data_IF_816081282288
#
_entry.id   IF_816081282288
#
_cell.length_a   1.000
_cell.length_b   1.000
_cell.length_c   1.000
_cell.angle_alpha   90.00
_cell.angle_beta   90.00
_cell.angle_gamma   90.00
#
_symmetry.space_group_name_H-M   'P 1'
#
loop_
_entity.id
_entity.type
_entity.pdbx_description
1 polymer ?
#
# COMPACT_ATOMS: atom_id res chain seq x y z
N UNK A 1 -14.35 -15.84 23.12
CA UNK A 1 -15.01 -14.44 22.75
C UNK A 1 -13.66 -13.72 22.05
N UNK A 2 -14.61 -13.95 20.39
CA UNK A 2 -13.45 -13.45 19.52
C UNK A 2 -13.19 -12.02 19.57
N UNK A 3 -12.02 -11.27 19.20
CA UNK A 3 -11.62 -10.08 19.56
C UNK A 3 -12.65 -9.39 18.63
N UNK A 4 -12.80 -8.03 19.05
CA UNK A 4 -13.30 -7.33 18.41
C UNK A 4 -12.44 -6.76 17.18
N UNK A 5 -13.27 -6.61 15.55
CA UNK A 5 -12.01 -6.02 14.49
C UNK A 5 -12.66 -4.90 13.89
N UNK A 6 -11.93 -4.26 13.28
CA UNK A 6 -12.47 -3.27 12.21
C UNK A 6 -12.36 -4.35 10.52
N UNK A 7 -13.70 -3.94 9.66
CA UNK A 7 -13.67 -4.47 8.45
C UNK A 7 -14.20 -3.72 7.90
N UNK A 8 -13.28 -2.70 6.52
CA UNK A 8 -14.25 -1.65 5.80
C UNK A 8 -14.06 -2.28 4.42
N UNK A 9 -15.75 -2.03 4.30
CA UNK A 9 -16.41 -2.44 2.86
C UNK A 9 -16.52 -0.64 1.81
N UNK A 10 -15.93 -0.75 0.74
CA UNK A 10 -15.57 -0.21 -0.25
C UNK A 10 -16.37 -0.46 -1.72
N UNK A 11 -16.98 0.41 -2.13
CA UNK A 11 -17.90 0.77 -3.29
C UNK A 11 -16.80 0.62 -4.12
N UNK A 12 -15.99 -0.08 -5.34
CA UNK A 12 -16.07 0.46 -6.48
C UNK A 12 -16.71 0.82 -7.47
N UNK A 13 -15.82 1.64 -8.13
CA UNK A 13 -16.78 2.27 -9.54
C UNK A 13 -16.52 0.95 -10.85
N UNK A 14 -16.95 0.49 -11.35
CA UNK A 14 -16.44 0.08 -12.68
C UNK A 14 -15.49 0.36 -13.47
N UNK A 15 -14.63 -0.22 -13.24
CA UNK A 15 -12.94 0.63 -14.08
C UNK A 15 -13.54 0.63 -15.72
N UNK A 16 -13.45 1.74 -16.24
CA UNK A 16 -13.45 1.64 -17.68
C UNK A 16 -11.84 1.04 -18.09
N UNK A 17 -11.82 -0.38 -18.19
CA UNK A 17 -11.01 -1.13 -19.09
C UNK A 17 -9.43 -0.46 -19.01
N UNK A 18 -8.56 -0.90 -18.05
CA UNK A 18 -7.26 -0.59 -17.91
C UNK A 18 -6.08 -1.39 -16.68
N UNK A 19 -6.08 -1.09 -15.71
CA UNK A 19 -5.77 -2.21 -14.57
C UNK A 19 -6.31 -2.01 -13.22
N UNK A 20 -6.84 -3.42 -13.08
CA UNK A 20 -6.85 -4.00 -11.69
C UNK A 20 -6.33 -5.65 -11.46
N UNK A 21 -5.95 -6.15 -10.80
CA UNK A 21 -5.75 -7.55 -10.18
C UNK A 21 -6.97 -7.59 -9.91
N UNK A 22 -8.02 -7.12 -9.43
CA UNK A 22 -9.45 -7.44 -9.21
C UNK A 22 -10.35 -6.79 -10.31
N UNK A 23 -10.13 -6.65 -11.33
CA UNK A 23 -10.89 -6.52 -12.54
C UNK A 23 -11.50 -7.69 -13.06
N UNK A 24 -12.88 -7.42 -13.51
CA UNK A 24 -13.75 -9.04 -13.66
C UNK A 24 -13.21 -9.44 -15.25
N UNK A 25 -12.41 -10.60 -14.86
CA UNK A 25 -11.81 -11.44 -16.00
C UNK A 25 -13.36 -11.85 -17.09
N UNK A 26 -13.41 -10.55 -17.92
CA UNK A 26 -14.77 -10.70 -19.32
C UNK A 26 -15.07 -11.67 -19.52
N UNK A 27 -16.21 -12.17 -18.84
CA UNK A 27 -17.35 -13.52 -18.89
C UNK A 27 -17.85 -14.51 -17.40
N UNK A 28 -19.17 -13.74 -16.92
CA UNK A 28 -20.10 -13.89 -16.70
C UNK A 28 -20.87 -12.85 -15.57
N UNK A 29 -22.13 -12.65 -15.76
CA UNK A 29 -22.76 -11.72 -15.66
C UNK A 29 -23.07 -12.03 -13.58
N UNK A 30 -22.37 -12.91 -13.49
CA UNK A 30 -22.52 -12.78 -12.14
C UNK A 30 -21.02 -11.83 -11.00
N UNK A 31 -20.03 -11.59 -12.32
CA UNK A 31 -19.28 -10.82 -11.90
C UNK A 31 -19.25 -9.07 -11.19
N UNK A 32 -20.48 -9.28 -12.39
CA UNK A 32 -20.80 -7.93 -12.28
C UNK A 32 -21.87 -7.05 -10.99
N UNK A 33 -22.56 -8.06 -10.42
CA UNK A 33 -22.93 -7.61 -9.23
C UNK A 33 -21.98 -7.89 -8.14
N UNK A 34 -20.46 -8.00 -8.60
CA UNK A 34 -19.68 -8.04 -7.06
C UNK A 34 -19.29 -6.44 -7.17
N UNK A 35 -19.65 -5.37 -6.93
CA UNK A 35 -19.31 -3.68 -6.81
C UNK A 35 -18.57 -3.33 -5.42
N UNK A 36 -18.51 -4.55 -4.42
CA UNK A 36 -17.75 -3.98 -3.32
C UNK A 36 -16.75 -4.86 -2.81
N UNK A 37 -15.70 -4.36 -2.47
CA UNK A 37 -14.76 -5.09 -1.92
C UNK A 37 -14.54 -4.74 -0.28
N UNK A 38 -14.31 -5.89 0.23
CA UNK A 38 -13.94 -6.10 1.88
C UNK A 38 -12.78 -6.09 2.44
N UNK A 39 -11.90 -4.96 3.12
CA UNK A 39 -10.60 -5.09 3.42
C UNK A 39 -11.17 -6.05 4.83
N UNK A 40 -10.03 -6.99 5.33
CA UNK A 40 -9.96 -7.17 6.87
C UNK A 40 -8.53 -7.55 7.02
N UNK A 41 -7.77 -6.69 7.98
CA UNK A 41 -6.49 -7.05 7.52
C UNK A 41 -5.83 -7.10 6.24
N UNK A 42 -5.20 -7.92 5.60
CA UNK A 42 -4.40 -8.79 4.58
C UNK A 42 -5.24 -9.32 3.78
N UNK A 43 -6.92 -9.76 4.08
CA UNK A 43 -7.23 -10.56 3.38
C UNK A 43 -8.64 -9.43 2.57
N UNK A 44 -8.34 -9.43 0.87
CA UNK A 44 -8.91 -8.32 -0.01
C UNK A 44 -10.19 -9.45 -0.35
N UNK A 45 -11.57 -9.07 -0.38
CA UNK A 45 -12.55 -9.96 -0.90
C UNK A 45 -13.16 -9.19 -1.95
N UNK A 46 -13.49 -9.60 -3.29
CA UNK A 46 -15.26 -9.09 -3.63
C UNK A 46 -16.26 -9.39 -2.97
N UNK A 47 -17.54 -8.99 -2.97
CA UNK A 47 -19.07 -9.63 -2.07
C UNK A 47 -19.77 -8.46 -2.96
N UNK A 48 -20.90 -8.96 -3.05
CA UNK A 48 -21.87 -8.16 -3.84
C UNK A 48 -22.91 -7.19 -2.51
N UNK A 49 -23.58 -6.60 -2.99
CA UNK A 49 -24.31 -5.62 -2.31
C UNK A 49 -25.00 -5.57 -0.86
N UNK A 50 -25.70 -6.53 -1.00
CA UNK A 50 -26.40 -7.13 -0.19
C UNK A 50 -25.38 -7.68 0.99
N UNK A 51 -24.61 -8.12 0.57
CA UNK A 51 -23.68 -8.74 1.64
C UNK A 51 -22.86 -7.55 2.37
N UNK A 52 -22.48 -6.89 1.48
CA UNK A 52 -21.85 -5.52 2.00
C UNK A 52 -22.81 -4.54 2.63
N UNK A 53 -23.95 -4.76 2.53
CA UNK A 53 -24.55 -3.54 2.97
C UNK A 53 -26.03 -4.42 4.44
N UNK A 54 -25.70 -5.71 4.42
CA UNK A 54 -26.48 -6.67 5.65
C UNK A 54 -25.18 -5.79 6.60
N UNK A 55 -26.22 -5.52 7.57
CA UNK A 55 -26.20 -5.50 9.18
C UNK A 55 -26.40 -6.03 9.76
N UNK A 56 -26.11 -6.89 11.09
CA UNK A 56 -26.06 -7.97 11.79
C UNK A 56 -25.87 -7.42 13.30
N UNK A 57 -27.01 -6.88 14.36
CA UNK A 57 -26.67 -6.46 15.64
C UNK A 57 -25.78 -7.21 16.42
N UNK A 58 -25.35 -8.75 16.42
CA UNK A 58 -24.98 -9.54 16.86
C UNK A 58 -23.20 -9.50 16.81
N UNK A 59 -22.97 -9.08 15.26
CA UNK A 59 -21.75 -9.55 14.84
C UNK A 59 -20.95 -8.36 14.19
N UNK A 60 -22.07 -7.29 13.30
CA UNK A 60 -21.53 -6.77 12.32
C UNK A 60 -22.32 -5.18 12.64
N UNK A 61 -21.90 -4.08 13.51
CA UNK A 61 -22.55 -2.57 13.48
C UNK A 61 -21.47 -2.16 13.12
N UNK A 62 -22.27 -0.91 12.42
CA UNK A 62 -21.03 0.01 11.33
C UNK A 62 -20.84 0.87 12.57
N UNK A 63 -19.25 1.18 12.41
CA UNK A 63 -18.73 2.05 13.28
C UNK A 63 -18.18 3.41 12.40
N UNK A 64 -17.82 3.31 11.36
CA UNK A 64 -17.81 4.80 10.71
C UNK A 64 -18.46 4.44 9.06
N UNK A 65 -19.38 5.44 8.76
CA UNK A 65 -19.95 5.40 7.45
C UNK A 65 -19.50 7.14 6.22
N UNK A 66 -18.42 6.71 4.90
CA UNK A 66 -17.91 7.79 4.43
C UNK A 66 -19.39 7.59 3.26
N UNK A 67 -19.52 8.99 2.67
CA UNK A 67 -20.31 9.22 1.69
C UNK A 67 -19.51 10.46 0.92
N UNK A 68 -19.74 9.89 -0.57
CA UNK A 68 -19.02 10.92 -1.59
C UNK A 68 -19.95 11.09 -2.71
N UNK A 69 -19.87 12.24 -3.34
CA UNK A 69 -21.06 12.59 -4.52
C UNK A 69 -20.32 12.09 -5.81
N UNK A 70 -21.54 11.38 -6.27
CA UNK A 70 -20.96 10.61 -7.56
C UNK A 70 -19.83 11.63 -8.93
N UNK A 71 -20.37 12.33 -9.17
CA UNK A 71 -19.65 13.41 -9.78
C UNK A 71 -18.72 14.27 -9.37
N UNK A 72 -18.03 14.16 -8.25
CA UNK A 72 -17.23 14.67 -7.15
C UNK A 72 -15.67 14.56 -7.73
N UNK A 73 -15.62 12.99 -8.27
CA UNK A 73 -14.58 12.07 -8.28
C UNK A 73 -13.92 12.91 -9.09
N UNK A 74 -12.47 13.87 -8.62
CA UNK A 74 -11.26 14.01 -9.10
C UNK A 74 -11.08 13.09 -10.25
N UNK A 75 -10.79 12.41 -11.76
CA UNK A 75 -9.60 11.72 -12.25
C UNK A 75 -8.28 11.84 -11.60
N UNK A 76 -8.30 11.14 -10.17
CA UNK A 76 -7.55 10.85 -9.73
C UNK A 76 -6.24 10.06 -10.16
N UNK A 77 -5.61 10.51 -11.60
CA UNK A 77 -4.47 10.57 -11.72
C UNK A 77 -3.78 10.74 -10.92
N UNK A 78 -2.80 9.94 -10.22
CA UNK A 78 -2.00 10.07 -9.12
C UNK A 78 -1.11 10.88 -9.62
N UNK A 79 -1.06 12.04 -9.71
CA UNK A 79 0.34 13.10 -10.32
C UNK A 79 1.05 12.52 -8.63
N UNK A 80 1.65 11.53 -9.39
CA UNK A 80 3.14 11.18 -7.97
C UNK A 80 4.09 13.03 -8.55
N UNK A 81 4.30 13.64 -7.58
CA UNK A 81 5.18 14.49 -7.76
C UNK A 81 6.78 13.80 -7.75
N UNK A 82 7.53 14.42 -8.63
CA UNK A 82 8.71 13.89 -9.29
C UNK A 82 9.45 13.83 -7.83
N UNK A 83 10.59 13.06 -7.52
CA UNK A 83 10.88 13.03 -6.57
C UNK A 83 12.32 14.11 -6.83
N UNK A 84 12.43 14.71 -6.20
CA UNK A 84 13.75 15.96 -6.14
C UNK A 84 14.94 15.77 -6.30
N UNK A 85 15.51 15.74 -7.06
CA UNK A 85 17.22 15.31 -7.39
C UNK A 85 18.04 15.42 -6.20
N UNK A 86 18.19 16.61 -6.20
CA UNK A 86 18.53 17.21 -4.43
C UNK A 86 18.13 16.30 -3.53
N UNK A 87 17.37 15.63 -3.14
CA UNK A 87 17.37 14.77 -1.89
C UNK A 87 18.62 13.74 -2.03
N UNK A 88 18.79 13.27 -3.07
CA UNK A 88 20.45 12.48 -3.04
C UNK A 88 21.35 13.50 -2.54
N UNK A 89 22.04 14.29 -2.70
CA UNK A 89 22.98 15.02 -2.26
C UNK A 89 22.93 16.09 -1.21
N UNK A 90 21.90 16.33 -0.92
CA UNK A 90 21.72 17.55 0.28
C UNK A 90 21.92 16.76 1.55
N UNK A 91 22.99 17.35 2.25
CA UNK A 91 22.93 16.75 3.63
C UNK A 91 22.17 17.28 4.74
N UNK A 92 20.90 16.43 4.86
CA UNK A 92 19.95 16.80 6.15
C UNK A 92 20.51 16.29 7.29
N UNK A 93 21.15 16.66 8.01
CA UNK A 93 21.10 16.44 9.50
C UNK A 93 22.82 15.41 9.69
N UNK A 94 23.43 16.01 9.17
CA UNK A 94 25.05 15.98 9.78
C UNK A 94 25.41 16.54 11.16
N UNK A 95 25.11 15.38 12.51
CA UNK A 95 26.12 15.81 13.33
C UNK A 95 26.82 14.97 13.60
N UNK A 96 28.11 15.09 13.03
CA UNK A 96 29.06 14.16 13.65
C UNK A 96 29.41 13.26 13.41
N UNK A 97 29.06 12.52 13.19
CA UNK A 97 29.72 11.54 12.14
C UNK A 97 30.95 11.88 10.59
N UNK A 98 31.75 11.64 10.96
CA UNK A 98 32.69 11.17 9.35
C UNK A 98 32.44 10.24 8.75
N UNK A 99 31.25 9.99 8.21
CA UNK A 99 31.07 9.23 7.36
C UNK A 99 31.74 9.66 5.46
N UNK A 100 32.19 8.76 5.18
CA UNK A 100 32.96 8.48 3.43
C UNK A 100 31.53 8.58 2.89
N UNK A 101 31.03 9.47 2.92
CA UNK A 101 29.95 9.76 1.76
C UNK A 101 30.44 9.90 0.51
N UNK A 102 30.47 9.49 -0.56
CA UNK A 102 30.78 10.03 -1.86
C UNK A 102 29.87 10.79 -1.99
N UNK A 103 30.37 12.27 -2.34
CA UNK A 103 28.95 13.13 -2.41
C UNK A 103 29.19 12.72 -4.26
N UNK A 104 27.33 12.42 -4.21
CA UNK A 104 26.61 12.22 -5.20
C UNK A 104 26.24 12.93 -6.23
N UNK A 105 26.35 13.18 -7.29
CA UNK A 105 25.98 14.20 -8.04
C UNK A 105 24.83 13.99 -9.18
N UNK A 106 24.40 15.08 -9.61
CA UNK A 106 23.65 14.61 -10.98
C UNK A 106 24.20 13.49 -11.91
N UNK A 107 25.47 14.05 -12.00
CA UNK A 107 26.06 12.62 -13.08
C UNK A 107 26.37 11.04 -12.62
N UNK A 108 26.26 11.08 -11.17
CA UNK A 108 26.67 10.13 -10.65
C UNK A 108 25.28 9.32 -9.83
N UNK A 109 24.12 9.98 -10.45
CA UNK A 109 23.15 9.23 -9.85
C UNK A 109 22.63 7.82 -10.74
N UNK A 110 22.50 7.13 -10.04
CA UNK A 110 22.30 5.67 -10.84
C UNK A 110 21.00 5.76 -11.92
N UNK A 111 21.30 5.48 -12.99
CA UNK A 111 20.31 5.24 -14.00
C UNK A 111 19.61 3.58 -13.93
N UNK A 112 18.40 4.02 -14.79
CA UNK A 112 17.64 2.87 -15.02
C UNK A 112 18.61 1.85 -15.51
N UNK A 113 18.19 0.30 -15.00
CA UNK A 113 18.73 -1.05 -14.87
C UNK A 113 20.23 -0.85 -14.35
N UNK A 114 20.73 -0.12 -13.66
CA UNK A 114 21.50 0.29 -12.70
C UNK A 114 21.62 -0.54 -11.40
N UNK A 115 22.65 -1.49 -10.94
CA UNK A 115 22.99 -2.27 -9.63
C UNK A 115 23.24 -1.02 -8.66
N UNK A 116 22.80 -1.48 -7.53
CA UNK A 116 22.57 -0.40 -6.05
C UNK A 116 22.75 -1.27 -5.11
N UNK A 117 23.50 -1.47 -4.52
CA UNK A 117 23.47 -2.50 -2.76
C UNK A 117 23.17 -1.30 -1.85
N UNK A 118 22.11 -2.44 -1.30
CA UNK A 118 21.36 -1.73 -0.24
C UNK A 118 21.68 -2.52 1.51
N UNK A 119 21.77 -2.53 2.22
CA UNK A 119 22.06 -2.54 3.58
C UNK A 119 21.37 -2.17 4.94
N UNK A 120 20.66 -2.24 5.44
CA UNK A 120 20.09 -1.75 6.86
C UNK A 120 19.70 -2.71 7.85
N UNK A 121 19.74 -1.97 8.73
CA UNK A 121 20.01 -2.79 10.65
C UNK A 121 18.83 -2.22 11.17
N UNK A 122 18.01 -3.08 11.85
CA UNK A 122 17.40 -2.88 12.85
C UNK A 122 17.51 -3.33 14.31
N UNK A 123 16.73 -2.19 15.37
CA UNK A 123 16.63 -2.26 16.80
C UNK A 123 15.37 -2.60 17.18
N UNK A 124 15.03 -3.61 18.08
CA UNK A 124 14.12 -4.54 18.34
C UNK A 124 13.34 -3.64 19.70
N UNK A 125 12.64 -2.35 19.93
CA UNK A 125 12.01 -1.72 20.53
C UNK A 125 11.43 -2.27 21.75
N UNK A 126 10.38 -3.38 21.38
CA UNK A 126 9.89 -4.08 22.36
C UNK A 126 10.37 -5.17 22.61
N UNK A 127 10.63 -6.02 23.92
CA UNK A 127 11.02 -6.88 23.91
C UNK A 127 10.24 -8.60 24.09
N UNK A 128 8.55 -8.12 23.66
CA UNK A 128 7.31 -9.23 23.77
C UNK A 128 7.70 -10.07 22.74
N UNK A 129 8.29 -10.10 21.79
CA UNK A 129 8.50 -10.72 20.79
C UNK A 129 9.24 -12.12 20.48
N UNK A 130 9.52 -12.65 21.57
CA UNK A 130 10.61 -14.00 22.11
C UNK A 130 10.00 -14.90 21.48
N UNK A 131 9.90 -15.40 19.80
CA UNK A 131 10.20 -16.49 19.11
C UNK A 131 10.21 -16.47 18.02
N UNK A 132 9.82 -15.64 17.20
CA UNK A 132 9.67 -15.20 15.66
C UNK A 132 10.73 -13.72 14.61
N UNK A 133 11.73 -13.93 15.30
CA UNK A 133 12.59 -13.03 14.75
C UNK A 133 13.82 -12.61 14.78
N UNK A 134 14.76 -13.91 14.22
CA UNK A 134 16.31 -13.88 13.87
C UNK A 134 16.38 -13.86 12.55
N UNK A 135 16.75 -12.69 12.22
CA UNK A 135 17.17 -12.15 11.15
C UNK A 135 16.08 -12.54 9.93
N UNK A 136 15.57 -11.55 9.74
CA UNK A 136 15.10 -11.67 7.87
C UNK A 136 15.68 -10.80 7.18
N UNK A 137 16.53 -11.05 6.82
CA UNK A 137 17.33 -11.02 5.76
C UNK A 137 16.53 -10.77 4.61
N UNK A 138 15.93 -9.37 4.24
CA UNK A 138 15.35 -9.02 3.48
C UNK A 138 16.49 -8.80 1.74
N UNK A 139 16.27 -9.47 1.25
CA UNK A 139 17.60 -9.05 0.17
C UNK A 139 16.63 -8.89 -0.90
N UNK A 140 16.00 -7.33 -1.27
CA UNK A 140 15.28 -6.68 -2.31
C UNK A 140 16.50 -6.14 -3.07
N UNK A 141 16.63 -6.69 -4.39
CA UNK A 141 17.00 -5.99 -5.39
C UNK A 141 15.85 -4.97 -5.65
N UNK A 142 16.44 -3.62 -5.26
CA UNK A 142 15.75 -2.81 -6.39
C UNK A 142 16.12 -2.28 -7.39
N UNK A 143 14.57 -2.94 -8.39
CA UNK A 143 14.94 -2.86 -10.19
C UNK A 143 14.31 -1.13 -10.11
N UNK A 144 14.96 -0.66 -10.45
CA UNK A 144 14.77 1.05 -10.85
C UNK A 144 14.26 0.59 -12.56
N UNK A 145 12.65 0.84 -12.65
CA UNK A 145 11.67 1.18 -13.77
C UNK A 145 12.12 2.24 -14.37
#
# INVERSE_FOLDING_TARGET
MEPTHLVTAVKVKPADRGNTLLSPLAGSSKMKERGWVVFNEFVVTRVTENEALHLDANWKLPCILYYAQLESDPQNVEIRAPIPAAVFWTDFGNLGAQQTRLMISEETLPKNGELVAIDAEFIALNKVMKSCFDVVELVKFAYLE
#
